data_IF_486775459534
#
_entry.id   IF_486775459534
#
_cell.length_a   1.000
_cell.length_b   1.000
_cell.length_c   1.000
_cell.angle_alpha   90.00
_cell.angle_beta   90.00
_cell.angle_gamma   90.00
#
_symmetry.space_group_name_H-M   'P 1'
#
loop_
_entity.id
_entity.type
_entity.pdbx_description
1 polymer ?
#
# COMPACT_ATOMS: atom_id res chain seq x y z
N UNK A 1 28.81 7.80 29.08
CA UNK A 1 27.55 7.26 28.71
C UNK A 1 27.34 6.41 30.11
N UNK A 2 26.24 6.52 30.72
CA UNK A 2 25.59 6.22 31.81
C UNK A 2 24.93 4.86 31.26
N UNK A 3 24.68 4.14 32.34
CA UNK A 3 23.90 2.44 31.94
C UNK A 3 22.37 2.91 31.64
N UNK A 4 22.12 3.75 32.14
CA UNK A 4 20.66 4.60 31.77
C UNK A 4 20.36 5.20 30.69
N UNK A 5 21.58 5.52 29.83
CA UNK A 5 21.41 6.11 28.51
C UNK A 5 21.67 4.74 27.51
N UNK A 6 22.43 3.71 27.41
CA UNK A 6 22.68 2.56 27.39
C UNK A 6 21.18 2.12 26.94
N UNK A 7 20.63 1.86 28.12
CA UNK A 7 19.45 0.98 28.22
C UNK A 7 18.08 1.92 26.98
N UNK A 8 18.03 3.08 27.32
CA UNK A 8 17.51 3.50 26.56
C UNK A 8 17.92 3.84 24.96
N UNK A 9 18.87 3.68 25.00
CA UNK A 9 19.60 3.77 23.45
C UNK A 9 19.16 2.39 22.63
N UNK A 10 19.34 1.28 23.64
CA UNK A 10 19.02 0.03 23.36
C UNK A 10 17.56 -0.33 23.04
N UNK A 11 16.86 0.30 23.73
CA UNK A 11 15.14 0.29 24.07
C UNK A 11 14.58 1.22 22.74
N UNK A 12 15.62 2.03 22.03
CA UNK A 12 14.83 3.49 21.19
C UNK A 12 15.37 2.37 19.75
N UNK A 13 16.42 1.32 19.42
CA UNK A 13 16.74 0.93 18.38
C UNK A 13 15.50 -0.73 18.03
N UNK A 14 15.50 -1.23 19.41
CA UNK A 14 14.36 -1.95 19.50
C UNK A 14 12.95 -1.67 18.92
N UNK A 15 12.51 -0.26 19.20
CA UNK A 15 11.40 -0.25 18.99
C UNK A 15 11.46 0.63 17.21
N UNK A 16 12.23 1.14 17.03
CA UNK A 16 12.59 1.72 15.28
C UNK A 16 12.32 0.40 14.36
N UNK A 17 13.26 -0.95 14.92
CA UNK A 17 13.16 -2.33 14.29
C UNK A 17 11.92 -2.61 14.35
N UNK A 18 11.12 -2.54 15.49
CA UNK A 18 9.53 -3.15 15.32
C UNK A 18 9.03 -2.43 14.46
N UNK A 19 9.00 -1.07 14.22
CA UNK A 19 8.57 0.00 13.56
C UNK A 19 8.65 -0.35 12.18
N UNK A 20 9.98 -0.99 11.89
CA UNK A 20 10.08 -0.75 10.50
C UNK A 20 10.23 -2.47 9.82
N UNK A 21 9.87 -3.10 10.59
CA UNK A 21 9.04 -4.40 10.52
C UNK A 21 7.46 -4.68 10.02
N UNK A 22 7.10 -3.98 11.13
CA UNK A 22 5.40 -3.54 10.86
C UNK A 22 5.04 -2.34 9.59
N UNK A 23 5.82 -1.69 9.19
CA UNK A 23 5.52 -1.21 7.90
C UNK A 23 5.90 -2.23 6.53
N UNK A 24 7.27 -2.76 6.84
CA UNK A 24 7.29 -3.56 5.58
C UNK A 24 6.39 -5.02 5.92
N UNK A 25 5.93 -5.53 6.74
CA UNK A 25 4.72 -6.41 6.93
C UNK A 25 3.15 -5.69 6.38
N UNK A 26 3.37 -4.05 6.80
CA UNK A 26 1.95 -3.68 5.65
C UNK A 26 1.97 -3.28 4.38
N UNK A 27 3.43 -2.94 4.10
CA UNK A 27 3.06 -3.18 2.54
C UNK A 27 3.03 -3.93 1.95
N UNK A 28 3.47 -5.28 2.11
CA UNK A 28 3.15 -6.56 1.66
C UNK A 28 1.98 -6.94 1.99
N UNK A 29 1.46 -6.70 2.82
CA UNK A 29 -0.41 -7.09 2.96
C UNK A 29 -1.08 -5.74 1.79
N UNK A 30 -0.93 -4.19 1.58
CA UNK A 30 -1.66 -4.40 0.48
C UNK A 30 -1.15 -4.72 -1.01
N UNK A 31 0.29 -5.36 -1.26
CA UNK A 31 0.63 -5.79 -2.57
C UNK A 31 -0.66 -6.92 -2.41
N UNK A 32 -0.95 -8.11 -1.09
CA UNK A 32 -1.29 -9.34 -1.51
C UNK A 32 -2.64 -9.01 -1.69
N UNK A 33 -3.28 -7.90 -0.58
CA UNK A 33 -4.82 -7.94 -0.75
C UNK A 33 -5.48 -6.94 -2.41
N UNK A 34 -4.10 -6.47 -2.92
CA UNK A 34 -4.27 -5.47 -4.04
C UNK A 34 -4.43 -6.46 -4.73
N UNK A 35 -3.24 -7.22 -5.32
CA UNK A 35 -3.06 -8.40 -6.78
C UNK A 35 -4.06 -9.30 -6.38
N UNK A 36 -4.30 -9.59 -5.25
CA UNK A 36 -5.24 -11.14 -4.72
C UNK A 36 -6.40 -10.69 -5.33
N UNK A 37 -7.22 -9.38 -4.81
CA UNK A 37 -8.61 -8.46 -4.92
C UNK A 37 -8.67 -8.58 -6.98
N UNK A 38 -7.82 -7.95 -7.48
CA UNK A 38 -7.69 -7.75 -8.77
C UNK A 38 -7.68 -9.35 -9.28
N UNK A 39 -6.90 -10.35 -9.27
CA UNK A 39 -7.22 -11.71 -9.83
C UNK A 39 -8.46 -12.35 -9.21
N UNK A 40 -8.55 -12.31 -8.18
CA UNK A 40 -10.37 -12.75 -7.59
C UNK A 40 -11.33 -11.90 -8.88
N UNK A 41 -11.61 -11.06 -8.68
CA UNK A 41 -12.48 -10.02 -9.37
C UNK A 41 -12.33 -9.99 -10.95
N UNK A 42 -11.18 -10.12 -11.22
CA UNK A 42 -11.37 -10.66 -12.86
C UNK A 42 -11.74 -11.84 -12.84
N UNK A 43 -10.96 -12.78 -12.66
CA UNK A 43 -11.46 -14.35 -12.42
C UNK A 43 -13.15 -14.79 -12.44
N UNK A 44 -13.66 -13.54 -10.97
CA UNK A 44 -14.93 -14.49 -10.79
C UNK A 44 -16.26 -13.47 -11.54
N UNK A 45 -15.81 -12.52 -11.80
CA UNK A 45 -17.22 -11.71 -11.92
C UNK A 45 -18.16 -12.22 -12.90
N UNK A 46 -17.76 -12.88 -13.86
CA UNK A 46 -18.49 -13.43 -15.09
C UNK A 46 -19.48 -14.58 -14.60
N UNK A 47 -18.86 -15.43 -13.54
CA UNK A 47 -19.50 -16.37 -12.64
C UNK A 47 -20.60 -16.15 -12.09
N UNK A 48 -20.63 -14.85 -11.43
CA UNK A 48 -21.20 -14.34 -10.47
C UNK A 48 -22.64 -12.99 -10.94
N UNK A 49 -21.96 -12.66 -11.76
CA UNK A 49 -22.74 -11.07 -12.68
C UNK A 49 -23.08 -11.73 -13.88
N UNK A 50 -24.19 -11.52 -14.27
CA UNK A 50 -24.51 -11.36 -15.75
C UNK A 50 -24.01 -10.08 -16.28
N UNK A 51 -22.88 -9.97 -17.28
CA UNK A 51 -22.22 -8.96 -17.65
C UNK A 51 -23.51 -8.55 -19.02
N UNK A 52 -24.21 -9.09 -19.08
CA UNK A 52 -25.31 -8.48 -20.26
C UNK A 52 -25.90 -7.69 -19.50
N UNK A 53 -27.03 -8.24 -18.62
CA UNK A 53 -27.78 -7.40 -18.20
C UNK A 53 -27.13 -6.05 -17.38
N UNK A 54 -25.91 -6.09 -16.55
CA UNK A 54 -25.47 -5.57 -15.79
C UNK A 54 -25.56 -4.37 -16.47
N UNK A 55 -25.71 -3.57 -15.00
CA UNK A 55 -25.71 -1.80 -14.81
C UNK A 55 -24.21 -1.42 -14.57
N UNK A 56 -23.93 -0.28 -14.48
CA UNK A 56 -23.10 0.41 -13.58
C UNK A 56 -21.85 -0.27 -14.21
N UNK A 57 -21.52 -1.00 -15.15
CA UNK A 57 -19.96 -1.56 -15.50
C UNK A 57 -18.67 -0.69 -15.56
N UNK A 58 -18.94 0.15 -15.35
CA UNK A 58 -17.93 1.84 -14.77
C UNK A 58 -17.69 1.84 -13.78
N UNK A 59 -18.12 1.25 -12.51
CA UNK A 59 -17.71 0.77 -11.34
C UNK A 59 -16.38 0.20 -11.43
N UNK A 60 -17.00 -1.30 -12.05
CA UNK A 60 -16.11 -2.63 -12.23
C UNK A 60 -15.39 -2.09 -12.40
N UNK A 61 -15.02 -1.53 -13.65
CA UNK A 61 -14.23 -0.76 -14.10
C UNK A 61 -12.96 0.40 -12.80
N UNK A 62 -13.69 1.12 -12.39
CA UNK A 62 -13.17 1.76 -11.62
C UNK A 62 -12.50 0.88 -10.11
N UNK A 63 -13.19 0.18 -9.89
CA UNK A 63 -12.31 -0.82 -9.12
C UNK A 63 -11.01 -1.59 -9.07
N UNK A 64 -11.06 -1.85 -10.86
CA UNK A 64 -9.35 -2.39 -11.03
C UNK A 64 -8.66 -1.33 -10.93
N UNK A 65 -9.05 -0.31 -11.82
CA UNK A 65 -8.42 0.66 -11.94
C UNK A 65 -7.62 0.95 -10.75
N UNK A 66 -8.73 1.11 -9.52
CA UNK A 66 -8.00 1.55 -8.16
C UNK A 66 -7.06 0.27 -7.63
N UNK A 67 -7.44 -0.98 -7.74
CA UNK A 67 -6.49 -2.03 -7.35
C UNK A 67 -4.96 -1.76 -8.02
N UNK A 68 -5.12 -1.59 -9.31
CA UNK A 68 -3.52 -1.37 -10.54
C UNK A 68 -3.09 0.06 -9.74
N UNK A 69 -3.87 1.39 -9.39
CA UNK A 69 -3.40 2.42 -8.75
C UNK A 69 -2.81 2.22 -7.45
N UNK A 70 -3.29 0.98 -6.86
CA UNK A 70 -2.88 0.81 -5.29
C UNK A 70 -1.42 0.46 -5.95
N UNK A 71 -1.45 -0.40 -6.93
CA UNK A 71 0.09 -1.66 -7.27
C UNK A 71 1.24 -0.72 -7.51
N UNK A 72 0.81 0.49 -8.26
CA UNK A 72 2.10 0.95 -8.70
C UNK A 72 2.36 1.99 -7.64
N UNK A 73 1.52 2.74 -6.95
CA UNK A 73 2.00 3.39 -5.84
C UNK A 73 2.76 3.01 -4.79
N UNK A 74 2.35 1.73 -4.30
CA UNK A 74 3.52 0.90 -3.05
C UNK A 74 4.47 0.62 -4.09
N UNK A 75 4.28 0.51 -5.63
CA UNK A 75 5.77 0.29 -5.85
C UNK A 75 6.88 1.37 -6.07
N UNK A 76 5.91 2.47 -6.51
CA UNK A 76 6.89 4.10 -6.17
C UNK A 76 7.10 4.33 -5.07
N UNK A 77 6.35 3.98 -4.21
CA UNK A 77 6.72 4.09 -2.49
C UNK A 77 8.45 3.21 -2.32
N UNK A 78 8.36 2.19 -2.79
CA UNK A 78 9.20 1.10 -2.51
C UNK A 78 10.76 1.65 -3.07
N UNK A 79 10.58 2.46 -4.39
CA UNK A 79 11.69 2.60 -5.09
C UNK A 79 11.93 4.17 -4.25
N UNK A 80 10.93 4.95 -3.50
CA UNK A 80 11.54 6.20 -3.16
C UNK A 80 12.52 6.21 -1.76
N UNK A 81 12.19 4.95 -1.13
CA UNK A 81 12.37 4.43 0.24
C UNK A 81 13.97 3.63 -0.11
N UNK A 82 14.05 3.06 -0.86
CA UNK A 82 15.47 2.58 -1.55
C UNK A 82 16.34 4.30 -1.94
N UNK A 83 15.97 5.02 -2.44
CA UNK A 83 16.65 6.24 -2.55
C UNK A 83 16.75 6.76 -0.86
N UNK A 84 15.61 7.16 -0.40
CA UNK A 84 16.32 7.62 0.75
C UNK A 84 17.24 6.73 1.54
N UNK A 85 17.63 5.71 1.85
CA UNK A 85 18.31 4.91 2.32
C UNK A 85 20.16 5.28 1.93
N UNK A 86 19.62 4.94 0.16
CA UNK A 86 20.85 5.88 -0.91
C UNK A 86 21.47 7.00 0.08
N UNK A 87 20.92 8.11 0.35
CA UNK A 87 21.19 9.27 0.63
C UNK A 87 21.70 9.51 1.87
N UNK A 88 20.59 8.98 3.01
CA UNK A 88 21.18 8.33 4.13
C UNK A 88 23.05 7.92 4.23
N UNK A 89 23.12 6.91 3.29
CA UNK A 89 24.40 6.53 3.53
C UNK A 89 25.47 7.66 2.70
N UNK A 90 24.89 8.42 1.72
CA UNK A 90 25.63 9.32 1.57
C UNK A 90 25.75 10.54 2.60
N UNK A 91 25.43 11.08 3.40
CA UNK A 91 25.51 11.80 4.59
C UNK A 91 24.48 12.95 4.42
N UNK A 92 23.52 12.46 3.34
CA UNK A 92 22.67 13.61 2.62
C UNK A 92 20.85 13.47 3.38
N UNK A 93 20.92 13.56 4.90
CA UNK A 93 20.12 13.87 5.94
C UNK A 93 18.80 14.17 5.67
N UNK A 94 18.93 15.48 5.02
CA UNK A 94 17.81 16.34 4.40
C UNK A 94 16.98 16.13 3.62
N UNK A 95 17.68 15.55 2.28
CA UNK A 95 17.06 14.74 1.13
C UNK A 95 16.58 13.67 1.28
N UNK A 96 17.36 12.77 2.15
CA UNK A 96 16.64 11.81 2.64
C UNK A 96 15.29 11.41 3.44
N UNK A 97 14.87 12.79 4.37
CA UNK A 97 14.18 13.07 5.04
C UNK A 97 13.16 12.94 4.05
N UNK A 98 13.21 13.68 3.42
CA UNK A 98 12.16 14.93 2.29
C UNK A 98 11.54 13.21 1.23
N UNK A 99 12.57 12.13 1.10
CA UNK A 99 12.24 10.93 0.45
C UNK A 99 11.51 10.26 1.48
N UNK A 100 11.44 10.27 2.72
CA UNK A 100 10.80 9.55 3.75
C UNK A 100 9.22 9.83 3.74
N UNK A 101 9.70 10.87 3.84
CA UNK A 101 7.79 11.63 3.85
C UNK A 101 6.84 11.13 2.59
N UNK A 102 7.85 11.27 1.14
CA UNK A 102 7.25 10.93 -0.20
C UNK A 102 6.68 9.95 -0.27
N UNK A 103 7.51 8.18 0.61
CA UNK A 103 7.45 6.85 0.93
C UNK A 103 6.24 6.35 1.56
N UNK A 104 5.98 7.94 3.00
CA UNK A 104 4.88 7.49 3.31
C UNK A 104 3.50 8.21 3.13
N UNK A 105 3.44 9.18 1.94
CA UNK A 105 2.66 9.77 1.30
C UNK A 105 2.18 8.70 0.57
N UNK A 106 2.76 8.13 -0.31
CA UNK A 106 2.53 6.91 -1.69
C UNK A 106 2.09 5.62 -0.93
N UNK A 107 2.69 5.34 0.42
CA UNK A 107 2.01 4.52 1.20
C UNK A 107 0.61 4.27 1.56
N UNK A 108 0.17 6.22 1.94
CA UNK A 108 -1.07 5.91 2.29
C UNK A 108 -1.98 6.07 1.56
N UNK A 109 -1.61 6.88 0.08
CA UNK A 109 -2.72 6.89 -1.21
C UNK A 109 -2.96 5.70 -1.62
N UNK A 110 -1.91 4.90 -1.64
CA UNK A 110 -2.10 3.46 -1.88
C UNK A 110 -2.75 2.53 -1.20
N UNK A 111 -2.86 2.98 0.45
CA UNK A 111 -3.58 2.12 1.21
C UNK A 111 -5.21 2.91 0.71
N UNK A 112 -5.60 3.86 0.32
CA UNK A 112 -6.91 4.16 -0.06
C UNK A 112 -7.13 4.07 -1.04
N UNK A 113 -5.89 3.56 -2.34
CA UNK A 113 -6.74 3.54 -3.49
C UNK A 113 -7.16 1.73 -2.91
N UNK A 114 -7.06 0.94 -2.24
CA UNK A 114 -7.44 0.17 -2.18
C UNK A 114 -8.46 -0.14 -1.50
N UNK A 115 -8.70 0.35 -0.25
CA UNK A 115 -10.00 0.51 0.70
C UNK A 115 -11.21 1.09 -0.43
N UNK A 116 -10.79 2.04 -1.66
CA UNK A 116 -11.67 2.39 -2.68
C UNK A 116 -12.16 1.46 -3.36
N UNK A 117 -11.01 0.86 -3.97
CA UNK A 117 -11.25 -0.71 -5.13
C UNK A 117 -12.10 -1.21 -4.44
N UNK A 118 -11.85 -1.78 -3.51
CA UNK A 118 -12.42 -2.97 -2.40
C UNK A 118 -14.33 -2.66 -2.32
N UNK A 119 -14.37 -1.36 -2.04
CA UNK A 119 -16.02 -0.49 -1.73
C UNK A 119 -16.31 -0.84 -2.76
N UNK A 120 -15.99 0.38 -4.63
CA UNK A 120 -16.51 -0.14 -5.22
C UNK A 120 -16.66 -1.62 -6.10
N UNK A 121 -15.60 -2.35 -5.28
CA UNK A 121 -16.49 -3.90 -6.27
C UNK A 121 -17.61 -4.36 -5.50
N UNK A 122 -17.32 -4.20 -4.06
CA UNK A 122 -18.92 -4.48 -3.31
C UNK A 122 -20.14 -3.75 -3.73
N UNK A 123 -20.03 -2.42 -3.85
CA UNK A 123 -21.18 -1.53 -4.18
C UNK A 123 -21.48 -2.19 -5.76
N UNK A 124 -20.85 -2.52 -6.49
CA UNK A 124 -21.20 -3.28 -7.43
C UNK A 124 -21.55 -3.99 -7.62
N UNK A 125 -21.33 -5.06 -7.08
CA UNK A 125 -21.81 -6.73 -7.20
C UNK A 125 -23.05 -6.49 -6.52
N UNK A 126 -23.19 -5.61 -4.89
CA UNK A 126 -24.76 -5.30 -4.41
C UNK A 126 -25.80 -5.15 -5.38
N UNK A 127 -25.24 -4.05 -6.13
CA UNK A 127 -26.27 -3.64 -7.06
C UNK A 127 -26.90 -4.37 -8.28
N UNK A 128 -25.95 -5.50 -8.59
CA UNK A 128 -25.96 -6.38 -9.89
C UNK A 128 -26.41 -8.18 -9.27
N UNK A 129 -26.17 -8.52 -8.46
CA UNK A 129 -26.91 -9.58 -7.78
C UNK A 129 -28.19 -9.86 -7.41
#
# INVERSE_FOLDING_TARGET
MTDQEKELEEYRATVRKMRDYAQEQFDKLIVYLSSGGLILTLGFVKDLVDLDEAGWKFLMIASWAGFVISLLLILLSHKSAIKAGTLELQGKHTESDEQDERTNRLNNWSFGFLIAAITVFVLFFTINL
#
